data_IF_857674317331
#
_entry.id   IF_857674317331
#
_cell.length_a   1.000
_cell.length_b   1.000
_cell.length_c   1.000
_cell.angle_alpha   90.00
_cell.angle_beta   90.00
_cell.angle_gamma   90.00
#
_symmetry.space_group_name_H-M   'P 1'
#
loop_
_entity.id
_entity.type
_entity.pdbx_description
1 polymer ?
#
# COMPACT_ATOMS: atom_id res chain seq x y z
N UNK A 1 0.18 5.48 -25.32
CA UNK A 1 -0.24 4.64 -24.07
C UNK A 1 -0.34 5.50 -22.96
N UNK A 2 0.82 5.01 -21.87
CA UNK A 2 1.42 5.88 -20.83
C UNK A 2 1.43 7.03 -20.91
N UNK A 3 1.94 8.30 -21.70
CA UNK A 3 1.79 9.14 -21.76
C UNK A 3 0.37 10.33 -21.97
N UNK A 4 -1.25 8.68 -22.58
CA UNK A 4 -2.30 9.59 -22.74
C UNK A 4 -3.16 8.90 -21.58
N UNK A 5 -2.38 8.06 -21.06
CA UNK A 5 -3.57 7.69 -19.94
C UNK A 5 -2.99 7.26 -18.35
N UNK A 6 -2.56 8.37 -18.35
CA UNK A 6 -1.31 8.52 -16.83
C UNK A 6 -1.66 9.66 -16.32
N UNK A 7 -2.55 9.82 -15.27
CA UNK A 7 -3.59 10.94 -14.77
C UNK A 7 -3.32 11.04 -13.61
N UNK A 8 -3.36 12.11 -12.52
CA UNK A 8 -2.98 12.64 -10.65
C UNK A 8 -4.13 11.01 -10.29
N UNK A 9 -4.96 11.13 -10.59
CA UNK A 9 -5.69 9.56 -10.11
C UNK A 9 -5.74 8.36 -10.65
N UNK A 10 -4.90 8.00 -11.94
CA UNK A 10 -4.42 6.65 -12.00
C UNK A 10 -2.79 7.16 -12.68
N UNK A 11 -2.00 7.33 -11.90
CA UNK A 11 -0.84 7.59 -12.17
C UNK A 11 -0.10 6.41 -12.88
N UNK A 12 0.79 6.42 -14.17
CA UNK A 12 1.89 5.44 -14.47
C UNK A 12 2.87 5.39 -14.01
N UNK A 13 3.42 4.78 -13.18
CA UNK A 13 5.31 4.58 -12.53
C UNK A 13 6.38 4.03 -13.55
N UNK A 14 7.04 4.39 -14.47
CA UNK A 14 8.27 3.49 -14.77
C UNK A 14 9.32 3.47 -14.29
N UNK A 15 9.18 1.80 -13.58
CA UNK A 15 10.53 1.69 -12.85
C UNK A 15 11.34 0.54 -13.54
N UNK A 16 12.72 1.27 -13.82
CA UNK A 16 14.05 0.32 -14.03
C UNK A 16 14.33 -1.42 -13.60
N UNK A 17 13.82 -1.98 -14.31
CA UNK A 17 13.51 -3.58 -13.58
C UNK A 17 14.97 -4.24 -14.07
N UNK A 18 16.33 -3.83 -14.48
CA UNK A 18 17.92 -4.60 -14.79
C UNK A 18 18.09 -5.10 -13.42
N UNK A 19 17.83 -4.80 -12.40
CA UNK A 19 18.13 -5.14 -11.48
C UNK A 19 17.01 -5.83 -10.26
N UNK A 20 16.86 -7.12 -9.84
CA UNK A 20 15.37 -7.41 -9.07
C UNK A 20 14.96 -6.72 -8.03
N UNK A 21 16.04 -6.55 -6.81
CA UNK A 21 15.73 -6.32 -5.91
C UNK A 21 15.43 -4.60 -5.96
N UNK A 22 15.96 -3.82 -6.72
CA UNK A 22 15.60 -2.49 -7.01
C UNK A 22 14.66 -2.19 -7.45
N UNK A 23 13.86 -3.10 -8.47
CA UNK A 23 11.95 -2.75 -8.42
C UNK A 23 11.73 -3.37 -7.90
N UNK A 24 12.03 -4.25 -6.84
CA UNK A 24 11.04 -4.87 -5.37
C UNK A 24 11.34 -3.85 -4.69
N UNK A 25 11.91 -2.85 -4.47
CA UNK A 25 12.13 -1.66 -3.27
C UNK A 25 11.12 -0.90 -3.59
N UNK A 26 11.23 -0.22 -5.37
CA UNK A 26 10.69 0.79 -5.67
C UNK A 26 9.06 0.64 -5.56
N UNK A 27 8.17 -0.63 -6.74
CA UNK A 27 7.20 -1.10 -6.05
C UNK A 27 6.95 -1.13 -4.71
N UNK A 28 7.31 -1.44 -3.94
CA UNK A 28 7.00 -1.53 -2.47
C UNK A 28 6.63 -0.33 -1.68
N UNK A 29 7.59 0.44 -2.20
CA UNK A 29 7.86 2.24 -1.47
C UNK A 29 6.70 2.46 -2.00
N UNK A 30 6.25 2.83 -3.42
CA UNK A 30 4.96 3.39 -3.99
C UNK A 30 3.99 3.16 -2.90
N UNK A 31 3.40 1.51 -3.39
CA UNK A 31 2.85 0.99 -2.45
C UNK A 31 2.24 1.33 -1.24
N UNK A 32 3.48 1.39 -0.41
CA UNK A 32 3.38 1.58 1.20
C UNK A 32 2.92 3.50 1.05
N UNK A 33 3.72 3.83 0.54
CA UNK A 33 3.50 5.99 0.90
C UNK A 33 1.64 5.83 0.08
N UNK A 34 1.76 5.05 -0.80
CA UNK A 34 -0.02 5.21 -1.15
C UNK A 34 -1.34 4.73 0.00
N UNK A 35 -0.70 3.68 0.46
CA UNK A 35 -1.26 2.73 1.22
C UNK A 35 -1.89 3.65 3.10
N UNK A 36 -0.34 4.55 3.18
CA UNK A 36 -0.11 5.73 4.67
C UNK A 36 -0.66 6.84 3.94
N UNK A 37 -1.20 7.24 2.65
CA UNK A 37 -1.62 8.73 2.50
C UNK A 37 -3.38 7.79 3.07
N UNK A 38 -3.78 6.51 3.19
CA UNK A 38 -4.88 6.20 3.31
C UNK A 38 -5.72 6.51 4.67
N UNK A 39 -4.70 6.65 5.48
CA UNK A 39 -5.08 6.99 6.96
C UNK A 39 -5.83 5.89 7.70
N UNK A 40 -5.05 4.57 7.09
CA UNK A 40 -6.43 3.54 7.49
C UNK A 40 -6.21 2.53 8.55
N UNK A 41 -7.00 2.91 9.88
CA UNK A 41 -7.18 1.90 10.60
C UNK A 41 -7.73 0.95 11.14
N UNK A 42 -7.82 -0.22 11.60
CA UNK A 42 -9.30 -1.14 12.40
C UNK A 42 -10.04 -0.66 12.80
N UNK A 43 -11.18 -0.70 12.02
CA UNK A 43 -12.55 -0.68 13.10
C UNK A 43 -12.43 -1.27 14.52
N UNK A 44 -13.45 -0.42 15.13
CA UNK A 44 -13.64 -0.96 17.20
C UNK A 44 -13.94 -2.16 17.18
N UNK A 45 -13.55 -3.36 17.52
CA UNK A 45 -14.15 -4.52 18.31
C UNK A 45 -15.43 -4.44 18.13
N UNK A 46 -16.25 -5.08 18.13
CA UNK A 46 -17.53 -5.10 18.20
C UNK A 46 -17.84 -5.56 19.80
N UNK A 47 -16.69 -6.28 20.60
CA UNK A 47 -16.67 -6.92 21.50
C UNK A 47 -15.30 -6.82 22.32
N UNK A 48 -15.65 -5.68 23.48
CA UNK A 48 -14.43 -6.51 24.52
C UNK A 48 -14.05 -7.44 25.12
N UNK A 49 -12.42 -7.46 24.34
CA UNK A 49 -12.05 -8.79 24.80
C UNK A 49 -11.18 -9.13 26.22
N UNK A 50 -10.75 -7.84 27.03
CA UNK A 50 -10.29 -7.75 27.97
C UNK A 50 -10.54 -9.04 29.34
N UNK A 51 -11.76 -9.34 29.25
CA UNK A 51 -12.27 -10.34 30.11
C UNK A 51 -11.76 -11.80 29.38
N UNK A 52 -11.61 -12.02 28.64
CA UNK A 52 -11.77 -13.31 28.04
C UNK A 52 -10.19 -14.24 28.41
N UNK A 53 -10.30 -15.28 29.03
CA UNK A 53 -9.39 -16.42 29.21
C UNK A 53 -9.45 -17.63 28.43
N UNK A 54 -8.58 -17.61 27.42
CA UNK A 54 -8.65 -18.89 26.50
C UNK A 54 -7.41 -19.67 27.39
N UNK A 55 -8.09 -20.70 27.56
CA UNK A 55 -8.19 -22.25 28.15
C UNK A 55 -7.16 -22.79 26.71
#
# INVERSE_FOLDING_TARGET
AVNETSTDSAPWYVVPADRKWHRNLVISRILIDTLESLDLSYPDPEHDLSSIEII
#
